data_IF_428862487346
#
_entry.id   IF_428862487346
#
_cell.length_a   1.000
_cell.length_b   1.000
_cell.length_c   1.000
_cell.angle_alpha   90.00
_cell.angle_beta   90.00
_cell.angle_gamma   90.00
#
_symmetry.space_group_name_H-M   'P 1'
#
loop_
_entity.id
_entity.type
_entity.pdbx_description
1 polymer ?
#
# COMPACT_ATOMS: atom_id res chain seq x y z
N UNK A 1 -12.39 18.95 5.51
CA UNK A 1 -12.22 18.63 4.15
C UNK A 1 -10.72 18.03 3.70
N UNK A 2 -9.22 18.34 4.42
CA UNK A 2 -8.00 17.19 3.95
C UNK A 2 -8.15 15.87 4.25
N UNK A 3 -8.80 15.33 5.47
CA UNK A 3 -9.44 14.08 5.63
C UNK A 3 -9.87 13.36 4.63
N UNK A 4 -11.19 13.77 4.01
CA UNK A 4 -11.69 13.47 3.23
C UNK A 4 -10.99 13.04 1.50
N UNK A 5 -10.03 14.38 1.09
CA UNK A 5 -9.60 14.26 0.04
C UNK A 5 -8.27 13.23 -0.11
N UNK A 6 -7.88 12.76 1.50
CA UNK A 6 -7.16 11.31 1.62
C UNK A 6 -7.70 10.17 1.85
N UNK A 7 -8.74 10.37 2.04
CA UNK A 7 -9.89 9.20 1.90
C UNK A 7 -10.10 8.79 0.13
N UNK A 8 -10.54 9.81 -0.51
CA UNK A 8 -10.60 10.15 -1.53
C UNK A 8 -9.12 9.45 -2.69
N UNK A 9 -8.20 9.83 -2.41
CA UNK A 9 -6.93 9.71 -2.69
C UNK A 9 -7.11 7.89 -2.68
N UNK A 10 -6.72 7.41 -1.39
CA UNK A 10 -6.78 6.05 -0.63
C UNK A 10 -7.33 5.10 -1.88
N UNK A 11 -8.99 5.70 -2.12
CA UNK A 11 -10.00 4.96 -2.90
C UNK A 11 -9.93 4.93 -3.92
N UNK A 12 -8.79 5.79 -4.95
CA UNK A 12 -8.48 5.58 -6.68
C UNK A 12 -7.66 5.03 -6.53
N UNK A 13 -6.41 4.99 -5.33
CA UNK A 13 -5.17 4.04 -5.45
C UNK A 13 -5.75 2.60 -5.51
N UNK A 14 -7.21 2.58 -4.56
CA UNK A 14 -7.79 1.09 -4.55
C UNK A 14 -8.01 0.56 -6.11
N UNK A 15 -8.77 1.56 -6.72
CA UNK A 15 -9.49 1.13 -7.60
C UNK A 15 -8.23 1.14 -9.34
N UNK A 16 -7.29 1.65 -8.85
CA UNK A 16 -6.31 1.47 -9.82
C UNK A 16 -5.68 0.17 -9.51
N UNK A 17 -5.79 -0.44 -8.42
CA UNK A 17 -5.18 -1.95 -8.18
C UNK A 17 -6.08 -3.01 -8.75
N UNK A 18 -7.32 -2.93 -8.28
CA UNK A 18 -8.44 -3.31 -9.37
C UNK A 18 -8.86 -3.77 -10.21
N UNK A 19 -8.25 -2.78 -10.66
CA UNK A 19 -8.18 -2.80 -12.22
C UNK A 19 -7.10 -3.43 -13.14
N UNK A 20 -6.19 -3.06 -12.40
CA UNK A 20 -4.78 -4.25 -12.66
C UNK A 20 -4.99 -5.83 -13.03
N UNK A 21 -5.94 -6.39 -12.16
CA UNK A 21 -6.29 -7.21 -12.09
C UNK A 21 -6.94 -7.81 -13.14
N UNK A 22 -7.78 -7.11 -13.77
CA UNK A 22 -8.62 -7.46 -14.51
C UNK A 22 -8.20 -6.98 -16.01
N UNK A 23 -6.70 -6.42 -16.07
CA UNK A 23 -6.25 -5.41 -17.63
C UNK A 23 -5.56 -6.70 -18.23
N UNK A 24 -5.38 -6.67 -19.42
CA UNK A 24 -4.05 -7.74 -20.58
C UNK A 24 -3.44 -7.11 -20.53
N UNK A 25 -2.23 -7.50 -20.32
CA UNK A 25 -0.80 -7.29 -20.33
C UNK A 25 0.02 -7.61 -21.69
N UNK A 26 0.56 -7.19 -22.71
CA UNK A 26 1.00 -7.96 -23.85
C UNK A 26 2.20 -8.65 -23.69
N UNK A 27 3.07 -8.51 -22.23
CA UNK A 27 4.11 -9.72 -21.67
C UNK A 27 4.16 -9.47 -19.95
N UNK A 28 4.53 -10.88 -19.81
CA UNK A 28 5.12 -10.85 -17.97
C UNK A 28 5.85 -9.44 -17.38
N UNK A 29 6.52 -9.22 -18.34
CA UNK A 29 8.09 -7.74 -17.66
C UNK A 29 6.87 -6.67 -18.00
N UNK A 30 5.90 -6.36 -18.40
CA UNK A 30 4.64 -5.02 -18.73
C UNK A 30 3.96 -5.15 -17.56
N UNK A 31 3.28 -6.40 -17.26
CA UNK A 31 2.33 -6.52 -16.04
C UNK A 31 3.12 -6.74 -14.61
N UNK A 32 4.52 -7.10 -14.46
CA UNK A 32 5.45 -6.75 -13.18
C UNK A 32 5.82 -4.87 -13.01
N UNK A 33 5.85 -4.69 -14.23
CA UNK A 33 6.00 -2.83 -13.67
C UNK A 33 4.87 -2.50 -13.79
N UNK A 34 3.83 -2.70 -14.15
CA UNK A 34 2.33 -1.81 -14.12
C UNK A 34 2.43 -2.29 -12.57
N UNK A 35 2.18 -4.06 -11.81
CA UNK A 35 1.84 -4.28 -10.58
C UNK A 35 3.14 -2.92 -9.54
N UNK A 36 4.33 -3.43 -10.03
CA UNK A 36 4.78 -2.28 -9.04
C UNK A 36 4.46 -1.07 -8.65
N UNK A 37 4.44 -0.44 -9.98
CA UNK A 37 3.96 1.10 -10.51
C UNK A 37 2.75 1.07 -9.22
N UNK A 38 2.16 0.07 -9.79
CA UNK A 38 0.63 0.59 -9.27
C UNK A 38 0.80 0.32 -6.82
N UNK A 39 1.77 -0.48 -6.50
CA UNK A 39 1.58 -0.35 -5.15
C UNK A 39 2.83 0.51 -4.82
N UNK A 40 3.76 0.79 -5.45
CA UNK A 40 4.52 2.25 -5.29
C UNK A 40 3.63 3.56 -4.78
N UNK A 41 2.58 3.59 -5.68
CA UNK A 41 1.51 4.58 -5.17
C UNK A 41 0.84 4.41 -4.23
N UNK A 42 0.90 3.53 -3.27
CA UNK A 42 0.39 2.72 -1.47
C UNK A 42 1.92 3.38 -0.95
N UNK A 43 2.94 3.39 -1.18
CA UNK A 43 4.08 3.53 -0.07
C UNK A 43 4.06 5.22 -0.42
N UNK A 44 4.04 5.43 -1.70
CA UNK A 44 4.06 7.12 -1.94
C UNK A 44 2.86 7.68 -0.68
N UNK A 45 1.82 6.93 -0.82
CA UNK A 45 0.62 7.74 -0.45
C UNK A 45 1.14 7.43 1.53
N UNK A 46 1.50 6.93 2.06
CA UNK A 46 1.81 6.22 3.48
C UNK A 46 3.11 7.92 4.04
N UNK A 47 3.84 7.58 2.99
CA UNK A 47 4.92 8.78 2.92
C UNK A 47 4.09 10.20 3.10
N UNK A 48 3.65 10.59 2.31
CA UNK A 48 2.59 12.07 2.59
C UNK A 48 1.64 12.22 3.57
N UNK A 49 1.19 10.91 3.95
CA UNK A 49 0.53 11.19 5.45
C UNK A 49 0.96 11.06 6.51
N UNK A 50 2.43 10.50 6.19
CA UNK A 50 3.02 10.82 7.51
C UNK A 50 3.80 12.47 7.80
N UNK A 51 3.75 13.03 6.46
CA UNK A 51 4.63 14.34 6.61
C UNK A 51 3.34 15.45 6.50
N UNK A 52 1.60 14.97 6.44
CA UNK A 52 0.55 15.45 6.48
C UNK A 52 0.45 16.62 7.64
N UNK A 53 0.98 17.74 7.71
CA UNK A 53 0.68 18.75 8.88
C UNK A 53 -0.94 19.42 9.03
N UNK A 54 -1.68 18.61 7.64
CA UNK A 54 -3.26 19.09 8.27
C UNK A 54 -4.28 17.82 8.45
N UNK A 55 -3.65 17.05 8.90
CA UNK A 55 -4.50 15.55 9.94
C UNK A 55 -3.70 15.75 10.83
N UNK A 56 -4.29 15.15 11.83
CA UNK A 56 -4.56 14.99 13.35
C UNK A 56 -3.73 13.53 13.21
N UNK A 57 -2.90 13.16 14.11
CA UNK A 57 -1.88 11.54 14.36
C UNK A 57 -3.23 10.66 14.97
N UNK A 58 -4.33 10.28 15.09
CA UNK A 58 -5.34 9.38 14.82
C UNK A 58 -5.86 9.43 13.44
N UNK A 59 -6.30 10.69 12.30
CA UNK A 59 -6.59 10.50 11.09
C UNK A 59 -5.60 10.40 10.11
N UNK A 60 -3.77 10.01 10.71
CA UNK A 60 -3.14 9.61 9.72
C UNK A 60 -2.61 8.29 10.56
N UNK A 61 -3.28 7.81 11.39
CA UNK A 61 -2.76 6.24 11.85
C UNK A 61 -4.11 5.64 11.06
N UNK A 62 -5.53 5.84 11.22
CA UNK A 62 -6.69 5.48 10.55
C UNK A 62 -6.18 5.24 8.55
N UNK A 63 -5.72 6.24 8.39
CA UNK A 63 -5.32 6.02 6.86
C UNK A 63 -3.88 5.54 6.54
N UNK A 64 -3.04 5.22 7.10
CA UNK A 64 -1.96 4.24 7.04
C UNK A 64 -2.45 2.68 7.22
N UNK A 65 -3.31 2.45 8.35
CA UNK A 65 -3.90 1.28 8.74
C UNK A 65 -4.26 0.67 7.02
N UNK A 66 -5.34 1.94 6.29
CA UNK A 66 -6.34 1.57 5.81
C UNK A 66 -5.16 1.10 4.54
N UNK A 67 -3.95 2.02 3.89
CA UNK A 67 -3.50 1.59 2.82
C UNK A 67 -2.33 0.16 3.48
N UNK A 68 -1.64 0.27 4.33
CA UNK A 68 -0.68 -0.97 4.77
C UNK A 68 -1.44 -2.44 4.44
N UNK A 69 -3.24 -2.11 5.12
CA UNK A 69 -3.84 -3.27 4.68
C UNK A 69 -4.31 -3.70 3.24
N UNK A 70 -4.39 -2.57 2.22
CA UNK A 70 -4.67 -2.32 0.92
C UNK A 70 -3.24 -3.33 0.31
N UNK A 71 -1.54 -2.74 0.65
CA UNK A 71 -1.12 -3.50 0.33
C UNK A 71 -0.89 -4.98 0.25
N UNK A 72 -1.06 -5.38 1.86
CA UNK A 72 -0.95 -6.67 2.71
C UNK A 72 -1.75 -7.57 1.52
N UNK A 73 -3.29 -7.22 1.61
CA UNK A 73 -4.40 -7.69 0.70
C UNK A 73 -3.98 -8.20 -0.82
N UNK A 74 -3.47 -7.07 -1.31
CA UNK A 74 -3.14 -7.44 -2.91
C UNK A 74 -1.21 -8.51 -2.91
N UNK A 75 -1.06 -9.12 -1.77
CA UNK A 75 0.12 -9.69 -2.03
C UNK A 75 0.03 -11.53 -2.28
N UNK A 76 -0.84 -11.40 -3.50
CA UNK A 76 -1.31 -12.51 -3.74
C UNK A 76 -0.23 -13.83 -4.24
N UNK A 77 0.89 -13.69 -4.61
CA UNK A 77 1.73 -14.45 -5.41
C UNK A 77 3.44 -14.08 -5.12
N UNK A 78 4.07 -15.18 -5.28
CA UNK A 78 5.40 -14.10 -5.13
C UNK A 78 6.13 -12.85 -5.30
N UNK A 79 5.74 -12.67 -6.79
CA UNK A 79 5.90 -11.34 -6.95
C UNK A 79 5.62 -10.18 -6.39
N UNK A 80 4.53 -10.56 -6.00
CA UNK A 80 3.56 -9.84 -5.30
C UNK A 80 3.82 -9.56 -3.96
N UNK A 81 4.36 -10.28 -3.76
CA UNK A 81 4.91 -10.74 -2.18
C UNK A 81 6.83 -9.44 -2.27
N UNK A 82 7.58 -9.93 -3.05
CA UNK A 82 8.29 -9.26 -3.38
C UNK A 82 8.47 -7.60 -3.61
N UNK A 83 7.10 -7.45 -4.03
CA UNK A 83 6.97 -6.01 -4.49
C UNK A 83 6.36 -5.41 -3.24
N UNK A 84 5.62 -6.07 -2.33
CA UNK A 84 5.23 -5.71 -1.06
C UNK A 84 6.25 -5.51 0.13
N UNK A 85 7.29 -6.27 0.15
CA UNK A 85 8.85 -6.65 1.21
C UNK A 85 9.53 -5.34 0.37
N UNK A 86 9.75 -5.10 -0.42
CA UNK A 86 10.26 -3.86 -1.33
C UNK A 86 10.21 -2.44 -0.35
N UNK A 87 8.43 -2.43 -0.84
CA UNK A 87 7.81 -0.96 -0.34
C UNK A 87 8.12 -0.81 1.28
N UNK A 88 7.54 -2.11 2.11
CA UNK A 88 7.71 -2.10 3.70
C UNK A 88 9.03 -1.63 3.84
N UNK A 89 10.35 -2.12 3.06
CA UNK A 89 11.75 -2.21 4.22
C UNK A 89 12.21 -0.65 3.61
N UNK A 90 11.73 -0.34 2.44
CA UNK A 90 12.16 1.24 1.80
C UNK A 90 11.11 2.05 3.17
N UNK A 91 10.14 1.92 3.09
CA UNK A 91 9.48 2.31 4.21
C UNK A 91 10.31 2.84 6.04
N UNK A 92 10.61 1.57 5.85
CA UNK A 92 11.16 1.57 7.61
C UNK A 92 12.85 1.83 7.61
N UNK A 93 13.13 0.76 6.83
CA UNK A 93 15.07 0.87 6.81
C UNK A 93 15.57 2.32 6.52
N UNK A 94 15.12 2.61 4.73
CA UNK A 94 15.57 3.60 4.44
C UNK A 94 14.80 4.89 4.84
N UNK A 95 13.01 5.32 4.71
CA UNK A 95 12.79 6.67 5.22
C UNK A 95 12.39 6.58 6.63
N UNK A 96 12.21 5.27 6.93
CA UNK A 96 11.67 5.64 8.50
C UNK A 96 10.39 6.24 8.73
N UNK A 97 9.55 5.66 8.32
CA UNK A 97 8.18 6.56 7.79
C UNK A 97 6.87 5.49 9.24
N UNK A 98 7.42 4.56 9.36
CA UNK A 98 6.74 3.25 9.60
C UNK A 98 7.54 2.47 10.80
N UNK A 99 6.70 1.93 11.87
CA UNK A 99 7.28 1.93 12.77
C UNK A 99 7.55 0.06 12.86
N UNK A 100 7.38 -0.65 14.01
CA UNK A 100 7.40 -2.10 14.48
C UNK A 100 5.92 -2.59 14.09
N UNK A 101 5.28 -1.93 14.70
CA UNK A 101 3.93 -2.00 14.99
C UNK A 101 3.20 -2.16 13.57
N UNK A 102 3.58 -0.78 12.80
CA UNK A 102 2.91 -0.91 11.38
C UNK A 102 3.09 -2.42 10.95
N UNK A 103 4.37 -2.65 11.07
CA UNK A 103 5.42 -3.87 10.28
C UNK A 103 4.34 -5.37 10.76
N UNK A 104 3.82 -4.84 12.09
CA UNK A 104 3.21 -5.96 12.68
C UNK A 104 2.01 -6.24 12.27
N UNK A 105 1.31 -5.10 12.08
CA UNK A 105 -0.17 -5.02 11.13
C UNK A 105 -0.10 -5.33 10.06
N UNK A 106 0.94 -4.91 9.04
CA UNK A 106 1.08 -5.42 7.53
C UNK A 106 1.04 -6.94 7.56
N UNK A 107 2.30 -7.73 8.52
CA UNK A 107 1.82 -9.16 8.30
C UNK A 107 0.20 -9.80 8.91
N UNK A 108 0.39 -8.85 9.91
CA UNK A 108 -1.52 -9.62 10.05
C UNK A 108 -2.36 -9.25 9.56
N UNK A 109 -2.23 -8.40 8.45
CA UNK A 109 -3.38 -7.99 7.51
C UNK A 109 -3.21 -9.16 6.21
N UNK A 110 -1.60 -9.47 5.73
CA UNK A 110 -1.49 -10.46 4.84
C UNK A 110 -1.78 -11.92 5.81
N UNK A 111 -1.41 -12.14 6.53
CA UNK A 111 -1.68 -13.66 7.10
C UNK A 111 -3.27 -13.52 7.27
N UNK A 112 -4.65 -12.69 7.26
CA UNK A 112 -5.48 -12.81 7.10
C UNK A 112 -6.09 -12.84 5.49
N UNK A 113 -5.20 -12.32 4.42
CA UNK A 113 -5.91 -12.40 3.22
C UNK A 113 -5.73 -14.04 2.32
N UNK A 114 -4.74 -14.85 3.18
CA UNK A 114 -4.20 -16.13 2.41
C UNK A 114 -5.45 -17.19 2.42
N UNK A 115 -6.30 -17.28 2.93
CA UNK A 115 -7.56 -18.13 3.46
C UNK A 115 -8.94 -17.80 2.86
N UNK A 116 -9.24 -16.41 2.36
CA UNK A 116 -10.78 -16.19 2.35
C UNK A 116 -11.17 -16.40 1.02
#
# INVERSE_FOLDING_TARGET
>A
MAMENYKNELDRIRAIIENFYVAKFACKEEEYEANKNNKEQIGKFIFRIKQANDLLEPEQQDLMNGALELLARNTGDAEDGEIAEQIIDNLFYDLKIIDQNDIDRFYQYNATGRWE
#
